data_IF_810269864290
#
_entry.id   IF_810269864290
#
_cell.length_a   1.000
_cell.length_b   1.000
_cell.length_c   1.000
_cell.angle_alpha   90.00
_cell.angle_beta   90.00
_cell.angle_gamma   90.00
#
_symmetry.space_group_name_H-M   'P 1'
#
loop_
_entity.id
_entity.type
_entity.pdbx_description
1 polymer ?
#
# COMPACT_ATOMS: atom_id res chain seq x y z
N UNK A 1 -11.73 -24.51 -9.22
CA UNK A 1 -11.86 -22.96 -9.86
C UNK A 1 -13.01 -22.30 -8.90
N UNK A 2 -12.65 -22.25 -7.93
CA UNK A 2 -14.10 -21.63 -6.97
C UNK A 2 -13.07 -20.49 -5.92
N UNK A 3 -12.05 -19.99 -5.86
CA UNK A 3 -11.25 -19.25 -5.06
C UNK A 3 -11.17 -17.96 -5.07
N UNK A 4 -11.60 -17.91 -6.23
CA UNK A 4 -10.90 -16.19 -7.02
C UNK A 4 -12.15 -15.22 -6.53
N UNK A 5 -13.34 -15.69 -6.31
CA UNK A 5 -14.66 -14.38 -5.76
C UNK A 5 -14.40 -14.42 -4.45
N UNK A 6 -13.87 -14.98 -3.78
CA UNK A 6 -13.93 -14.42 -1.96
C UNK A 6 -12.98 -13.88 -1.97
N UNK A 7 -11.69 -13.57 -2.92
CA UNK A 7 -10.68 -12.85 -2.39
C UNK A 7 -10.98 -11.23 -3.16
N UNK A 8 -11.92 -11.27 -4.21
CA UNK A 8 -12.10 -10.04 -4.38
C UNK A 8 -13.34 -9.31 -3.97
N UNK A 9 -14.54 -10.13 -2.63
CA UNK A 9 -15.20 -9.44 -1.89
C UNK A 9 -14.41 -8.94 -0.48
N UNK A 10 -13.67 -9.73 0.08
CA UNK A 10 -12.54 -8.88 0.36
C UNK A 10 -11.77 -7.59 0.57
N UNK A 11 -11.12 -7.60 -1.25
CA UNK A 11 -10.51 -6.47 -1.29
C UNK A 11 -11.04 -5.57 -1.33
N UNK A 12 -12.26 -5.14 -2.21
CA UNK A 12 -13.61 -4.39 -2.11
C UNK A 12 -13.89 -3.75 -0.57
N UNK A 13 -14.01 -5.11 0.46
CA UNK A 13 -14.32 -4.79 1.73
C UNK A 13 -13.29 -3.78 1.98
N UNK A 14 -12.20 -4.13 1.93
CA UNK A 14 -10.93 -3.40 3.03
C UNK A 14 -10.63 -1.94 1.98
N UNK A 15 -10.58 -2.04 0.87
CA UNK A 15 -11.01 -0.54 -0.08
C UNK A 15 -11.67 0.52 0.64
N UNK A 16 -13.22 -0.20 0.95
CA UNK A 16 -13.94 0.81 1.62
C UNK A 16 -13.89 1.35 2.42
N UNK A 17 -13.28 0.25 3.36
CA UNK A 17 -12.89 0.41 4.92
C UNK A 17 -11.87 1.73 5.24
N UNK A 18 -10.75 1.56 3.96
CA UNK A 18 -9.85 2.50 4.70
C UNK A 18 -10.32 3.73 4.36
N UNK A 19 -11.31 3.83 3.20
CA UNK A 19 -11.95 5.75 3.21
C UNK A 19 -13.00 6.31 4.17
N UNK A 20 -13.28 4.84 4.81
CA UNK A 20 -14.41 5.04 5.34
C UNK A 20 -13.90 5.35 7.00
N UNK A 21 -12.93 4.75 7.58
CA UNK A 21 -11.69 4.97 9.08
C UNK A 21 -11.45 6.84 8.20
N UNK A 22 -10.46 7.02 7.16
CA UNK A 22 -10.05 8.04 6.80
C UNK A 22 -11.06 9.22 6.77
N UNK A 23 -12.70 8.98 6.26
CA UNK A 23 -13.26 10.10 6.75
C UNK A 23 -13.81 10.18 8.46
N UNK A 24 -13.91 9.51 9.17
CA UNK A 24 -13.90 9.02 10.49
C UNK A 24 -13.01 10.04 11.25
N UNK A 25 -11.55 10.16 10.82
CA UNK A 25 -11.06 11.46 11.39
C UNK A 25 -10.84 12.56 11.20
N UNK A 26 -12.37 13.04 10.06
CA UNK A 26 -12.62 14.26 10.03
C UNK A 26 -11.96 15.31 9.80
N UNK A 27 -10.70 15.21 8.89
CA UNK A 27 -9.63 15.66 8.34
C UNK A 27 -10.25 16.93 6.86
N UNK A 28 -11.70 16.27 6.85
CA UNK A 28 -12.06 17.55 5.71
C UNK A 28 -12.30 18.55 6.27
N UNK A 29 -12.75 19.22 7.30
CA UNK A 29 -12.65 20.48 8.37
C UNK A 29 -11.53 21.09 8.08
N UNK A 30 -10.28 20.38 7.92
CA UNK A 30 -8.89 21.55 8.08
C UNK A 30 -9.32 22.74 6.89
N UNK A 31 -9.00 23.60 7.03
CA UNK A 31 -9.26 24.43 5.83
C UNK A 31 -7.86 24.82 5.13
N UNK A 32 -6.80 24.70 5.01
CA UNK A 32 -5.66 24.65 4.08
C UNK A 32 -6.04 23.38 3.43
N UNK A 33 -5.64 23.79 2.45
CA UNK A 33 -6.27 22.34 1.53
C UNK A 33 -4.66 21.40 1.59
N UNK A 34 -3.34 22.16 1.20
CA UNK A 34 -2.20 21.58 1.09
C UNK A 34 -1.98 20.71 2.34
N UNK A 35 -2.39 21.25 3.49
CA UNK A 35 -2.22 20.48 5.30
C UNK A 35 -3.03 19.50 5.37
N UNK A 36 -5.02 19.22 4.74
CA UNK A 36 -5.48 18.62 4.51
C UNK A 36 -4.89 17.47 3.95
N UNK A 37 -4.77 17.73 2.39
CA UNK A 37 -4.50 16.99 1.40
C UNK A 37 -3.14 16.30 2.29
N UNK A 38 -1.95 16.51 2.94
CA UNK A 38 -1.04 15.83 3.67
C UNK A 38 -1.26 15.08 5.02
N UNK A 39 -2.10 15.60 5.86
CA UNK A 39 -2.84 14.58 6.60
C UNK A 39 -4.11 13.46 6.22
N UNK A 40 -4.16 13.63 4.90
CA UNK A 40 -4.56 12.26 4.50
C UNK A 40 -3.79 11.48 3.43
N UNK A 41 -2.60 11.73 3.19
CA UNK A 41 -1.84 10.84 2.69
C UNK A 41 -0.79 10.44 4.17
N UNK A 42 -0.84 11.37 5.22
CA UNK A 42 -0.29 10.80 6.66
C UNK A 42 -0.85 9.72 6.95
N UNK A 43 -2.51 9.51 6.97
CA UNK A 43 -3.24 8.65 7.41
C UNK A 43 -2.87 7.45 6.95
N UNK A 44 -2.78 7.39 5.34
CA UNK A 44 -2.74 6.47 4.68
C UNK A 44 -1.33 5.90 4.66
N UNK A 45 -0.42 6.65 4.76
CA UNK A 45 0.76 5.92 4.98
C UNK A 45 1.08 5.13 6.37
N UNK A 46 0.14 5.82 7.48
CA UNK A 46 0.68 4.84 8.83
C UNK A 46 -0.36 3.74 8.41
N UNK A 47 -1.69 3.51 8.00
CA UNK A 47 -2.84 2.42 8.08
C UNK A 47 -1.78 1.65 6.97
N UNK A 48 -1.37 1.86 6.31
CA UNK A 48 -0.35 0.89 5.25
C UNK A 48 0.85 0.25 5.55
N UNK A 49 1.30 0.83 6.59
CA UNK A 49 2.63 0.70 7.16
C UNK A 49 3.85 1.08 6.31
N UNK A 50 3.72 2.04 5.56
CA UNK A 50 4.54 2.51 4.49
C UNK A 50 5.53 4.11 5.08
N UNK A 51 5.19 4.10 6.65
CA UNK A 51 5.90 4.92 7.38
C UNK A 51 7.39 4.37 7.69
N UNK A 52 7.09 3.24 7.58
CA UNK A 52 8.55 1.87 8.12
C UNK A 52 8.91 1.62 6.82
N UNK A 53 8.82 2.03 5.85
CA UNK A 53 9.37 1.57 4.60
C UNK A 53 10.89 2.81 4.33
N UNK A 54 12.26 2.14 4.18
CA UNK A 54 12.98 3.37 3.71
C UNK A 54 13.20 2.72 2.05
N UNK A 55 13.83 4.35 1.83
CA UNK A 55 14.18 4.28 0.09
C UNK A 55 14.76 3.26 -0.36
N UNK A 56 15.98 2.60 0.48
CA UNK A 56 16.36 0.99 -0.19
C UNK A 56 15.47 -0.05 -0.18
N UNK A 57 14.81 -0.17 0.38
CA UNK A 57 13.74 -0.92 0.52
C UNK A 57 12.92 -0.84 -0.82
N UNK A 58 12.61 -0.04 -1.21
CA UNK A 58 12.14 -0.04 -2.30
C UNK A 58 12.89 -0.29 -3.65
N UNK A 59 14.28 0.34 -3.32
CA UNK A 59 14.79 0.07 -4.35
C UNK A 59 15.48 -0.77 -4.50
N UNK A 60 15.79 -2.19 -4.17
CA UNK A 60 15.82 -3.56 -3.55
C UNK A 60 14.52 -4.11 -4.33
N UNK A 61 13.27 -3.82 -4.01
CA UNK A 61 12.31 -4.31 -4.71
C UNK A 61 11.83 -4.10 -6.03
N UNK A 62 12.25 -2.50 -5.87
CA UNK A 62 11.94 -2.86 -7.44
C UNK A 62 13.21 -3.27 -8.41
N UNK A 63 14.73 -3.45 -7.98
CA UNK A 63 15.70 -4.24 -8.90
C UNK A 63 14.77 -5.79 -8.52
N UNK A 64 14.67 -6.23 -7.76
CA UNK A 64 14.23 -7.65 -7.81
C UNK A 64 12.78 -8.48 -8.60
N UNK A 65 12.76 -7.36 -8.88
CA UNK A 65 11.28 -7.24 -9.25
C UNK A 65 11.50 -6.61 -11.17
N UNK A 66 12.96 -6.90 -11.28
CA UNK A 66 13.39 -6.18 -12.63
C UNK A 66 12.29 -4.76 -13.01
N UNK A 67 12.01 -4.12 -12.21
CA UNK A 67 11.56 -2.54 -13.00
C UNK A 67 12.26 -2.37 -13.75
N UNK A 68 13.63 -1.96 -12.67
CA UNK A 68 14.99 -1.28 -13.24
C UNK A 68 15.48 -1.20 -14.65
N UNK A 69 14.46 -2.50 -15.24
CA UNK A 69 15.47 -2.59 -16.41
C UNK A 69 14.27 -2.40 -17.87
N UNK A 70 12.88 -1.50 -16.96
CA UNK A 70 11.91 -1.28 -18.04
C UNK A 70 12.34 0.01 -18.28
N UNK A 71 11.29 0.05 -19.26
CA UNK A 71 10.92 1.58 -20.10
C UNK A 71 10.49 1.67 -19.01
N UNK A 72 10.52 3.50 -18.37
CA UNK A 72 9.75 4.02 -16.99
C UNK A 72 8.02 4.28 -17.72
N UNK A 73 7.92 4.56 -18.77
CA UNK A 73 6.46 4.44 -19.53
C UNK A 73 5.57 3.47 -18.93
N UNK A 74 6.01 1.94 -18.82
CA UNK A 74 5.89 0.59 -18.97
C UNK A 74 4.23 0.25 -17.98
N UNK A 75 3.49 0.18 -18.27
CA UNK A 75 2.28 -0.10 -17.28
C UNK A 75 2.61 -1.62 -17.10
N UNK A 76 2.39 -1.40 -15.72
CA UNK A 76 1.86 -2.57 -14.78
C UNK A 76 0.80 -3.29 -14.90
N UNK A 77 0.68 -4.16 -14.75
CA UNK A 77 -1.03 -4.79 -14.66
C UNK A 77 -0.48 -4.97 -12.86
N UNK A 78 -2.15 -5.42 -12.20
CA UNK A 78 -2.26 -5.38 -11.28
C UNK A 78 -1.34 -6.80 -9.98
N UNK A 79 -0.97 -8.02 -11.12
CA UNK A 79 0.10 -9.15 -10.05
C UNK A 79 0.94 -8.09 -10.13
N UNK A 80 1.82 -7.43 -10.94
CA UNK A 80 3.03 -7.34 -10.79
C UNK A 80 3.18 -6.11 -10.13
N UNK A 81 1.87 -5.08 -9.59
CA UNK A 81 2.08 -4.47 -8.82
C UNK A 81 2.14 -4.93 -6.93
N UNK A 82 1.30 -5.48 -6.95
CA UNK A 82 1.17 -6.97 -6.05
C UNK A 82 2.39 -7.63 -5.57
N UNK A 83 3.00 -7.98 -6.33
CA UNK A 83 4.39 -8.98 -6.43
C UNK A 83 5.34 -7.61 -5.68
N UNK A 84 5.48 -6.72 -6.55
CA UNK A 84 6.43 -5.31 -5.94
C UNK A 84 6.31 -4.83 -4.86
N UNK A 85 5.29 -4.99 -4.01
CA UNK A 85 4.40 -4.60 -2.75
C UNK A 85 4.51 -6.06 -2.09
N UNK A 86 4.73 -6.74 -2.05
CA UNK A 86 4.83 -7.97 -1.85
C UNK A 86 6.28 -7.79 -1.29
N UNK A 87 7.11 -7.69 -2.28
CA UNK A 87 8.72 -7.78 -2.03
C UNK A 87 9.07 -6.43 -0.93
N UNK A 88 8.58 -5.35 -1.30
CA UNK A 88 8.55 -4.52 -0.13
C UNK A 88 7.99 -5.00 1.34
N UNK A 89 7.14 -5.54 1.36
CA UNK A 89 6.52 -5.65 3.25
C UNK A 89 6.96 -6.86 3.50
N UNK A 90 7.60 -7.90 2.72
CA UNK A 90 8.09 -9.17 3.29
C UNK A 90 9.62 -9.22 3.47
N UNK A 91 10.31 -7.89 2.82
CA UNK A 91 11.49 -7.84 2.87
C UNK A 91 11.40 -7.02 4.25
N UNK A 92 10.98 -5.98 4.43
CA UNK A 92 10.54 -4.86 5.89
C UNK A 92 10.52 -6.08 7.10
N UNK A 93 9.35 -6.63 6.92
CA UNK A 93 8.84 -7.70 7.95
C UNK A 93 10.01 -8.84 8.47
N UNK A 94 10.81 -9.23 7.51
CA UNK A 94 12.30 -9.84 7.99
C UNK A 94 13.21 -9.58 8.37
N UNK A 95 13.37 -7.80 8.57
CA UNK A 95 14.51 -7.21 8.86
C UNK A 95 13.73 -6.57 10.74
N UNK A 96 12.40 -6.27 10.83
CA UNK A 96 11.78 -5.89 11.90
C UNK A 96 12.30 -7.14 13.16
N UNK A 97 12.39 -6.34 13.83
CA UNK A 97 12.27 -7.16 15.74
C UNK A 97 11.02 -8.12 15.75
N UNK A 98 10.52 -9.05 16.31
CA UNK A 98 9.98 -9.84 16.40
C UNK A 98 8.57 -9.22 17.34
N UNK A 99 8.83 -8.07 18.29
CA UNK A 99 8.23 -7.28 18.68
C UNK A 99 6.95 -6.36 17.91
N UNK A 100 7.65 -5.72 16.84
CA UNK A 100 7.30 -5.14 16.06
C UNK A 100 7.09 -5.27 14.37
N UNK A 101 6.47 -6.93 14.34
CA UNK A 101 6.44 -7.40 13.10
C UNK A 101 5.00 -7.20 12.64
N UNK A 102 4.65 -6.52 11.32
CA UNK A 102 3.54 -6.12 10.73
C UNK A 102 2.48 -7.29 10.40
N UNK A 103 1.29 -7.07 9.93
CA UNK A 103 0.77 -7.85 9.38
C UNK A 103 0.79 -7.56 7.43
N UNK A 104 1.69 -8.62 7.24
CA UNK A 104 2.29 -7.62 6.29
C UNK A 104 1.02 -8.34 4.70
N UNK A 105 0.25 -9.27 4.77
CA UNK A 105 -0.73 -9.21 3.66
C UNK A 105 -1.68 -7.92 4.12
N UNK A 106 -2.06 -7.55 5.04
CA UNK A 106 -2.99 -6.51 5.12
C UNK A 106 -2.38 -5.28 4.81
N UNK A 107 -0.99 -4.79 4.68
CA UNK A 107 -0.41 -3.83 4.47
C UNK A 107 0.00 -3.98 2.17
N UNK A 108 -0.14 -5.35 2.21
CA UNK A 108 -0.24 -4.85 0.60
C UNK A 108 -1.55 -4.96 -0.07
N UNK A 109 -2.81 -5.40 0.76
CA UNK A 109 -4.00 -5.22 0.16
C UNK A 109 -4.21 -3.81 0.67
N UNK A 110 -4.11 -3.61 1.68
CA UNK A 110 -4.48 -1.67 1.85
C UNK A 110 -3.87 -0.70 0.89
N UNK A 111 -2.65 -1.42 0.60
CA UNK A 111 -2.00 -0.48 -0.34
C UNK A 111 -2.19 -0.85 -1.74
N UNK A 112 -2.27 -1.50 -2.37
CA UNK A 112 -2.74 -1.93 -3.45
C UNK A 112 -3.95 -1.37 -4.03
N UNK A 113 -4.60 -1.54 -3.01
CA UNK A 113 -6.34 -0.48 -3.19
C UNK A 113 -6.52 0.70 -3.47
N UNK A 114 -5.46 1.22 -2.34
CA UNK A 114 -5.15 2.64 -2.32
C UNK A 114 -4.40 2.79 -3.96
N UNK A 115 -3.64 1.90 -4.29
CA UNK A 115 -3.52 2.66 -5.71
C UNK A 115 -4.07 2.57 -6.67
N UNK A 116 -4.35 1.13 -7.04
CA UNK A 116 -5.56 1.18 -7.65
C UNK A 116 -7.17 2.28 -7.43
N UNK A 117 -7.23 2.83 -6.66
CA UNK A 117 -8.50 3.85 -5.95
C UNK A 117 -7.93 5.23 -6.98
N UNK A 118 -6.31 5.55 -7.19
CA UNK A 118 -5.75 6.88 -7.47
C UNK A 118 -5.68 6.75 -8.42
N UNK A 119 -5.44 5.64 -9.68
CA UNK A 119 -4.72 5.87 -10.59
C UNK A 119 -5.86 4.78 -11.28
#
# INVERSE_FOLDING_TARGET
>A
MIEDSGKRGNTMAERRQLFAEMRAQDLDRIRLSTYRTACKLRFVQKKCNLHLVDIWNVIEALRENALNNLDPNTELNVSRLEAVLSTIFYQLNKRMPTTHQIHVEQSISLLLNFLLAAF
#
